data_IF_373349446173
#
_entry.id   IF_373349446173
#
_cell.length_a   1.000
_cell.length_b   1.000
_cell.length_c   1.000
_cell.angle_alpha   90.00
_cell.angle_beta   90.00
_cell.angle_gamma   90.00
#
_symmetry.space_group_name_H-M   'P 1'
#
loop_
_entity.id
_entity.type
_entity.pdbx_description
1 polymer ?
#
# COMPACT_ATOMS: atom_id res chain seq x y z
N UNK A 1 5.76 7.09 -4.35
CA UNK A 1 6.56 7.32 -5.29
C UNK A 1 7.43 6.06 -6.64
N UNK A 2 7.22 4.95 -6.27
CA UNK A 2 7.58 3.88 -7.03
C UNK A 2 6.67 4.09 -8.45
N UNK A 3 4.94 4.13 -8.41
CA UNK A 3 4.61 4.40 -9.21
C UNK A 3 5.11 5.34 -10.54
N UNK A 4 5.46 6.59 -9.99
CA UNK A 4 5.80 7.60 -10.40
C UNK A 4 6.87 7.06 -11.65
N UNK A 5 7.58 6.83 -10.64
CA UNK A 5 9.23 6.11 -11.54
C UNK A 5 9.19 5.36 -12.87
N UNK A 6 8.06 4.18 -12.32
CA UNK A 6 7.87 3.57 -13.28
C UNK A 6 7.29 4.03 -14.57
N UNK A 7 6.27 4.77 -14.87
CA UNK A 7 5.61 5.52 -15.62
C UNK A 7 6.42 6.33 -16.47
N UNK A 8 7.24 7.03 -15.38
CA UNK A 8 8.34 7.85 -16.00
C UNK A 8 9.41 7.19 -17.14
N UNK A 9 9.64 5.78 -16.35
CA UNK A 9 10.93 4.96 -17.29
C UNK A 9 9.87 4.50 -18.42
N UNK A 10 8.09 3.86 -18.43
CA UNK A 10 7.63 3.72 -19.41
C UNK A 10 7.40 4.47 -20.87
N UNK A 11 7.58 5.71 -20.26
CA UNK A 11 7.14 6.87 -21.53
C UNK A 11 8.76 7.54 -21.34
N UNK A 12 10.03 6.44 -21.65
CA UNK A 12 11.42 7.20 -21.87
C UNK A 12 11.70 8.22 -21.17
N UNK A 13 11.38 8.62 -20.60
CA UNK A 13 11.68 10.29 -19.74
C UNK A 13 12.75 10.05 -18.87
N UNK A 14 13.38 10.70 -19.04
CA UNK A 14 14.89 11.11 -18.62
C UNK A 14 14.86 12.66 -17.49
N UNK A 15 15.97 12.63 -16.64
CA UNK A 15 15.84 13.44 -15.40
C UNK A 15 17.38 14.44 -15.55
N UNK A 16 16.94 15.38 -16.23
CA UNK A 16 18.48 16.04 -16.29
C UNK A 16 18.94 17.50 -15.21
N UNK A 17 19.72 17.94 -14.64
CA UNK A 17 20.09 18.70 -14.24
C UNK A 17 21.17 19.62 -14.81
N UNK A 18 20.69 21.16 -14.85
CA UNK A 18 21.53 22.05 -15.29
C UNK A 18 21.76 22.86 -15.20
N UNK A 19 22.64 23.73 -15.45
CA UNK A 19 22.89 25.43 -14.57
C UNK A 19 23.32 26.69 -15.53
N UNK A 20 22.48 27.33 -15.57
CA UNK A 20 21.70 28.90 -15.81
C UNK A 20 22.35 29.81 -15.30
N UNK A 21 23.08 30.89 -15.80
CA UNK A 21 22.80 32.04 -15.44
C UNK A 21 22.43 32.29 -14.62
N UNK A 22 21.97 33.41 -13.46
CA UNK A 22 21.06 33.83 -12.90
C UNK A 22 20.19 34.94 -13.58
N UNK A 23 20.45 35.93 -14.49
CA UNK A 23 19.49 36.77 -15.31
C UNK A 23 18.96 36.03 -15.97
N UNK A 24 19.50 34.60 -16.86
CA UNK A 24 18.80 33.69 -17.51
C UNK A 24 17.23 33.25 -17.14
N UNK A 25 17.19 33.09 -15.27
CA UNK A 25 16.59 32.42 -14.50
C UNK A 25 14.64 32.71 -15.22
N UNK A 26 14.56 33.40 -15.40
CA UNK A 26 12.40 34.03 -15.91
C UNK A 26 12.48 33.56 -17.13
N UNK A 27 13.33 33.86 -17.69
CA UNK A 27 13.27 32.93 -19.47
C UNK A 27 13.23 31.63 -19.44
N UNK A 28 14.30 30.94 -18.97
CA UNK A 28 14.64 29.43 -18.56
C UNK A 28 13.14 29.26 -18.27
N UNK A 29 12.58 29.70 -16.92
CA UNK A 29 11.45 29.10 -16.42
C UNK A 29 10.23 29.03 -17.35
N UNK A 30 9.94 30.18 -18.23
CA UNK A 30 9.06 30.40 -19.30
C UNK A 30 9.08 29.76 -20.16
N UNK A 31 10.20 29.34 -20.83
CA UNK A 31 10.76 28.19 -21.64
C UNK A 31 10.24 26.87 -21.04
N UNK A 32 10.69 26.30 -19.99
CA UNK A 32 10.67 24.99 -19.34
C UNK A 32 9.32 24.43 -19.05
N UNK A 33 8.18 25.79 -18.83
CA UNK A 33 6.93 25.51 -18.28
C UNK A 33 6.22 24.97 -18.32
N UNK A 34 5.91 24.55 -19.95
CA UNK A 34 4.83 24.09 -20.47
C UNK A 34 5.34 22.58 -20.50
N UNK A 35 6.94 22.15 -20.41
CA UNK A 35 7.64 20.64 -20.21
C UNK A 35 7.17 20.03 -18.33
N UNK A 36 7.21 21.10 -17.73
CA UNK A 36 6.91 20.79 -16.20
C UNK A 36 5.81 20.62 -15.85
N UNK A 37 4.93 21.54 -16.59
CA UNK A 37 3.08 21.28 -16.64
C UNK A 37 2.74 20.20 -17.12
N UNK A 38 3.49 19.55 -18.45
CA UNK A 38 3.29 17.45 -19.13
C UNK A 38 3.68 16.89 -17.66
N UNK A 39 5.79 17.52 -17.19
CA UNK A 39 5.62 16.02 -16.37
C UNK A 39 4.42 16.05 -14.80
N UNK A 40 4.51 17.52 -14.28
CA UNK A 40 2.83 17.55 -13.25
C UNK A 40 1.55 16.49 -13.85
N UNK A 41 1.24 17.06 -14.53
CA UNK A 41 -0.04 15.94 -15.58
C UNK A 41 0.58 14.39 -14.91
N UNK A 42 1.52 13.79 -15.98
CA UNK A 42 1.73 12.68 -15.78
C UNK A 42 2.24 12.09 -14.48
N UNK A 43 2.69 12.50 -13.82
CA UNK A 43 2.62 12.48 -11.81
C UNK A 43 1.14 12.32 -11.38
N UNK A 44 0.42 13.16 -11.84
CA UNK A 44 -1.00 12.79 -11.60
C UNK A 44 -2.09 11.82 -11.97
N UNK A 45 -1.46 11.61 -13.29
CA UNK A 45 -1.53 10.43 -14.34
C UNK A 45 -1.59 9.19 -13.47
N UNK A 46 -0.53 9.07 -12.78
CA UNK A 46 0.35 7.79 -12.42
C UNK A 46 -0.19 7.98 -11.24
N UNK A 47 -0.81 8.49 -10.02
CA UNK A 47 -1.49 8.91 -9.00
C UNK A 47 -2.66 8.03 -8.90
N UNK A 48 -3.43 8.50 -10.16
CA UNK A 48 -4.83 8.10 -10.10
C UNK A 48 -4.65 6.58 -11.39
N UNK A 49 -3.63 6.21 -11.81
CA UNK A 49 -3.71 4.65 -11.99
C UNK A 49 -3.81 4.04 -10.76
N UNK A 50 -4.98 2.72 -10.45
CA UNK A 50 -5.07 2.21 -9.86
C UNK A 50 -4.04 1.42 -9.14
N UNK A 51 -3.95 1.75 -8.10
CA UNK A 51 -2.72 0.33 -7.39
C UNK A 51 -3.12 -0.54 -7.05
N UNK A 52 -2.51 -1.15 -8.31
CA UNK A 52 -2.42 -2.74 -8.41
C UNK A 52 -2.21 -3.21 -7.04
N UNK A 53 -3.60 -4.12 -6.87
CA UNK A 53 -3.72 -4.78 -5.36
C UNK A 53 -2.71 -5.72 -5.27
N UNK A 54 -1.62 -5.75 -3.85
CA UNK A 54 -1.02 -6.91 -4.21
C UNK A 54 -0.96 -7.34 -2.79
N UNK A 55 -1.33 -8.98 -3.03
CA UNK A 55 -1.70 -9.83 -2.53
C UNK A 55 -1.20 -9.54 -0.90
N UNK A 56 -1.62 -9.75 0.11
CA UNK A 56 -1.06 -10.20 1.27
C UNK A 56 -1.49 -10.64 2.49
N UNK A 57 -0.76 -11.02 3.66
CA UNK A 57 -1.48 -11.54 4.38
C UNK A 57 -1.62 -10.93 5.86
N UNK A 58 -2.75 -10.75 6.50
CA UNK A 58 -3.46 -10.94 7.65
C UNK A 58 -2.62 -11.06 8.73
N UNK A 59 -2.24 -10.72 9.75
CA UNK A 59 -1.62 -10.65 11.22
C UNK A 59 -2.28 -10.88 12.01
N UNK A 60 -2.80 -11.94 12.81
CA UNK A 60 -3.63 -11.83 14.39
C UNK A 60 -2.99 -12.07 15.40
N UNK A 61 -2.39 -11.78 16.70
CA UNK A 61 -2.10 -12.01 18.07
C UNK A 61 -2.54 -11.77 18.93
N UNK A 62 -2.94 -12.61 19.61
CA UNK A 62 -3.52 -12.43 20.98
C UNK A 62 -2.70 -12.50 22.15
N UNK A 63 -2.95 -11.38 23.05
CA UNK A 63 -1.67 -11.48 24.06
C UNK A 63 -2.26 -12.60 25.21
N UNK A 64 -3.39 -12.99 25.12
CA UNK A 64 -3.77 -14.55 25.90
C UNK A 64 -4.79 -15.29 24.98
N UNK A 65 -4.43 -16.22 24.95
CA UNK A 65 -5.27 -17.31 24.72
C UNK A 65 -7.06 -17.57 24.30
N UNK A 66 -7.64 -16.99 23.03
CA UNK A 66 -8.68 -16.62 22.59
C UNK A 66 -10.08 -17.48 23.43
N UNK A 67 -11.31 -17.13 23.59
CA UNK A 67 -12.10 -17.82 23.69
C UNK A 67 -12.33 -19.17 22.67
N UNK A 68 -12.38 -20.34 22.79
CA UNK A 68 -12.65 -21.58 22.01
C UNK A 68 -13.81 -20.87 20.91
N UNK A 69 -15.07 -20.27 21.46
CA UNK A 69 -16.06 -19.51 20.18
C UNK A 69 -15.32 -19.04 19.10
N UNK A 70 -14.77 -17.45 20.07
CA UNK A 70 -13.64 -16.69 18.95
C UNK A 70 -12.50 -17.53 18.33
N UNK A 71 -12.21 -18.29 18.29
CA UNK A 71 -10.75 -19.19 17.66
C UNK A 71 -11.78 -20.20 16.34
N UNK A 72 -12.73 -20.59 16.91
CA UNK A 72 -13.73 -21.76 15.58
C UNK A 72 -14.62 -20.76 15.17
N UNK A 73 -15.27 -19.43 15.59
CA UNK A 73 -15.76 -18.41 14.83
C UNK A 73 -14.30 -18.16 13.63
N UNK A 74 -13.03 -17.80 13.78
CA UNK A 74 -11.89 -17.35 13.37
C UNK A 74 -11.88 -18.62 12.14
N UNK A 75 -11.75 -20.09 12.56
CA UNK A 75 -11.36 -20.79 11.36
C UNK A 75 -12.65 -20.95 10.59
N UNK A 76 -13.54 -20.39 10.70
CA UNK A 76 -14.60 -20.69 9.97
C UNK A 76 -14.57 -19.15 8.69
N UNK A 77 -14.42 -18.37 9.16
CA UNK A 77 -14.23 -17.49 8.02
C UNK A 77 -12.76 -17.63 7.64
N UNK A 78 -11.17 -18.64 8.19
CA UNK A 78 -11.08 -19.03 7.45
C UNK A 78 -9.43 -18.53 7.77
N UNK A 79 -9.48 -17.78 8.65
CA UNK A 79 -7.83 -17.73 9.58
C UNK A 79 -6.85 -19.24 9.76
N UNK A 80 -6.12 -18.99 9.70
CA UNK A 80 -5.08 -20.33 9.89
C UNK A 80 -4.09 -19.88 11.27
N UNK A 81 -4.24 -20.52 12.16
CA UNK A 81 -3.31 -20.55 13.23
C UNK A 81 -1.96 -21.39 12.53
N UNK A 82 -0.88 -20.29 13.21
CA UNK A 82 0.58 -20.51 13.13
C UNK A 82 1.16 -20.72 14.20
N UNK A 83 1.35 -21.93 14.65
CA UNK A 83 2.13 -22.12 15.96
C UNK A 83 3.41 -22.09 16.45
N UNK A 84 4.46 -21.84 15.12
CA UNK A 84 5.23 -21.60 15.36
C UNK A 84 5.63 -19.54 15.64
N UNK A 85 4.64 -19.21 14.91
CA UNK A 85 4.80 -17.50 14.99
C UNK A 85 3.94 -17.43 16.27
N UNK A 86 2.98 -18.38 16.60
CA UNK A 86 2.26 -18.19 17.51
C UNK A 86 0.88 -17.05 17.57
N UNK A 87 0.77 -16.80 16.17
CA UNK A 87 -0.25 -15.57 14.95
C UNK A 87 -1.63 -16.56 14.50
N UNK A 88 -2.64 -15.92 13.84
CA UNK A 88 -3.38 -16.40 13.01
C UNK A 88 -3.18 -15.75 12.25
N UNK A 89 -2.86 -16.01 10.68
CA UNK A 89 -2.95 -15.98 9.26
C UNK A 89 -4.13 -15.80 8.57
N UNK A 90 -4.07 -15.15 7.71
CA UNK A 90 -5.74 -14.62 6.62
C UNK A 90 -4.66 -14.09 5.34
N UNK A 91 -4.63 -15.13 4.13
CA UNK A 91 -4.53 -13.91 2.71
C UNK A 91 -5.55 -13.06 2.47
N UNK A 92 -5.37 -12.26 1.73
CA UNK A 92 -6.23 -11.66 1.51
C UNK A 92 -5.82 -11.37 -0.12
N UNK A 93 -6.96 -11.39 -0.95
CA UNK A 93 -7.44 -10.52 -2.28
C UNK A 93 -8.30 -9.17 -1.92
N UNK A 94 -8.32 -8.71 -2.69
CA UNK A 94 -8.63 -7.32 -3.65
C UNK A 94 -10.45 -7.45 -3.13
N UNK A 95 -11.22 -8.50 -3.81
CA UNK A 95 -12.42 -8.56 -3.06
C UNK A 95 -12.84 -8.46 -1.52
N UNK A 96 -11.30 -9.46 -0.58
CA UNK A 96 -11.96 -9.41 0.83
C UNK A 96 -10.95 -8.84 1.28
N UNK A 97 -10.39 -7.66 0.93
CA UNK A 97 -9.56 -7.02 1.91
C UNK A 97 -10.44 -5.98 2.78
N UNK A 98 -11.98 -5.64 2.75
CA UNK A 98 -12.20 -4.79 3.15
C UNK A 98 -12.96 -5.45 4.58
N UNK A 99 -13.14 -6.66 4.33
CA UNK A 99 -14.22 -7.79 4.99
C UNK A 99 -13.09 -8.51 5.97
N UNK A 100 -12.11 -8.82 5.72
CA UNK A 100 -10.99 -8.96 6.76
C UNK A 100 -10.38 -8.03 7.72
N UNK A 101 -10.41 -6.74 7.22
CA UNK A 101 -9.91 -5.66 7.61
C UNK A 101 -10.34 -5.66 8.67
N UNK A 102 -12.33 -5.20 8.51
CA UNK A 102 -13.10 -4.99 9.76
C UNK A 102 -13.54 -5.95 10.55
N UNK A 103 -13.31 -7.04 9.76
CA UNK A 103 -13.07 -8.45 11.41
C UNK A 103 -11.79 -8.48 12.06
N UNK A 104 -10.62 -8.17 11.54
CA UNK A 104 -9.48 -7.97 12.20
C UNK A 104 -9.44 -7.04 13.19
N UNK A 105 -10.00 -5.92 12.55
CA UNK A 105 -10.24 -4.40 13.67
C UNK A 105 -11.86 -4.82 15.20
N UNK A 106 -12.72 -5.46 14.34
CA UNK A 106 -13.29 -6.50 15.79
C UNK A 106 -12.66 -7.60 16.74
N UNK A 107 -11.65 -8.33 16.20
CA UNK A 107 -10.87 -8.69 17.11
C UNK A 107 -9.99 -8.01 17.68
N UNK A 108 -9.51 -6.88 17.45
CA UNK A 108 -8.40 -6.05 17.98
C UNK A 108 -9.42 -5.63 19.06
N UNK A 109 -10.56 -4.70 19.28
CA UNK A 109 -11.34 -4.18 19.77
C UNK A 109 -11.80 -4.98 20.84
N UNK A 110 -12.46 -6.46 20.84
CA UNK A 110 -13.32 -6.98 21.53
C UNK A 110 -12.12 -8.03 22.25
N UNK A 111 -11.01 -8.20 22.08
CA UNK A 111 -10.13 -9.92 22.23
C UNK A 111 -9.29 -8.88 22.54
N UNK A 112 -8.63 -7.62 22.21
CA UNK A 112 -7.00 -6.88 22.56
C UNK A 112 -6.26 -7.65 21.86
N UNK A 113 -6.35 -8.15 20.61
CA UNK A 113 -5.78 -8.57 19.46
C UNK A 113 -4.88 -7.65 19.22
N UNK A 114 -3.21 -8.10 18.60
CA UNK A 114 -3.13 -7.25 17.70
C UNK A 114 -2.43 -7.58 16.64
N UNK A 115 -2.75 -6.67 15.69
CA UNK A 115 -2.68 -6.87 14.14
C UNK A 115 -1.58 -6.28 13.20
N UNK A 116 -0.92 -7.30 12.41
CA UNK A 116 0.04 -6.91 11.56
C UNK A 116 -0.01 -7.27 9.96
N UNK A 117 0.78 -7.01 9.01
CA UNK A 117 0.32 -7.36 7.86
C UNK A 117 2.07 -7.96 7.22
N UNK A 118 1.51 -9.04 6.35
CA UNK A 118 2.81 -9.48 5.70
C UNK A 118 2.98 -9.55 4.87
N UNK A 119 3.68 -9.14 3.62
CA UNK A 119 3.50 -8.45 1.96
C UNK A 119 4.15 -10.00 1.34
N UNK A 120 3.81 -10.67 0.42
CA UNK A 120 4.17 -11.84 -0.34
C UNK A 120 4.57 -10.89 -1.52
#
# INVERSE_FOLDING_TARGET
>A
MHAVRQRRKALGLVQMNVWIHEDDKDDFQKAVAPFRDRGRQIEQDAREEPLEFVPFTYLVRFPVTPPAAVRNSMKASGWVYDRDGDVWKRPVSEESVEAIRQEAVTLTVQHQAVTDYDWH
#
